data_IF_398119244761
#
_entry.id   IF_398119244761
#
_cell.length_a   1.000
_cell.length_b   1.000
_cell.length_c   1.000
_cell.angle_alpha   90.00
_cell.angle_beta   90.00
_cell.angle_gamma   90.00
#
_symmetry.space_group_name_H-M   'P 1'
#
loop_
_entity.id
_entity.type
_entity.pdbx_description
1 polymer ?
#
# COMPACT_ATOMS: atom_id res chain seq x y z
N UNK A 1 -13.33 27.23 -2.06
CA UNK A 1 -12.85 27.13 -0.92
C UNK A 1 -12.67 25.65 0.03
N UNK A 2 -12.77 24.68 -0.68
CA UNK A 2 -12.72 23.37 -0.11
C UNK A 2 -11.47 22.22 -0.06
N UNK A 3 -10.47 22.46 -1.03
CA UNK A 3 -9.64 21.49 -1.46
C UNK A 3 -8.50 21.60 -0.83
N UNK A 4 -8.95 22.01 0.88
CA UNK A 4 -7.88 22.64 1.77
C UNK A 4 -7.74 21.46 2.84
N UNK A 5 -8.68 20.71 3.08
CA UNK A 5 -9.32 19.98 4.21
C UNK A 5 -8.61 18.32 3.93
N UNK A 6 -9.34 17.98 2.43
CA UNK A 6 -8.59 16.81 2.23
C UNK A 6 -7.11 16.78 1.81
N UNK A 7 -6.47 17.77 1.29
CA UNK A 7 -4.83 17.31 1.89
C UNK A 7 -4.37 17.74 2.75
N UNK A 8 -4.95 17.94 3.73
CA UNK A 8 -4.83 18.52 5.42
C UNK A 8 -4.06 16.59 5.74
N UNK A 9 -5.38 15.67 5.15
CA UNK A 9 -5.64 14.47 5.98
C UNK A 9 -4.50 13.57 5.39
N UNK A 10 -4.44 13.55 4.54
CA UNK A 10 -3.06 12.59 3.57
C UNK A 10 -1.79 13.11 4.12
N UNK A 11 -1.50 14.66 4.44
CA UNK A 11 -0.96 14.64 5.26
C UNK A 11 -0.42 14.43 6.39
N UNK A 12 -1.62 14.31 7.02
CA UNK A 12 -1.98 14.27 8.88
C UNK A 12 -1.33 12.46 8.95
N UNK A 13 -1.36 11.73 7.92
CA UNK A 13 -1.32 10.63 7.84
C UNK A 13 0.42 10.15 7.79
N UNK A 14 0.47 11.15 6.66
CA UNK A 14 2.15 11.28 6.14
C UNK A 14 3.04 11.97 7.69
N UNK A 15 2.30 12.57 8.20
CA UNK A 15 2.96 13.24 9.37
C UNK A 15 2.64 12.50 10.99
N UNK A 16 1.94 11.67 10.96
CA UNK A 16 2.33 10.73 12.13
C UNK A 16 3.38 9.72 11.41
N UNK A 17 3.62 9.31 10.03
CA UNK A 17 4.77 8.15 9.86
C UNK A 17 6.02 9.42 10.42
N UNK A 18 6.08 10.62 9.47
CA UNK A 18 7.23 11.29 9.96
C UNK A 18 7.73 11.77 11.32
N UNK A 19 6.34 11.52 11.99
CA UNK A 19 6.80 12.23 13.66
C UNK A 19 7.46 10.88 13.89
N UNK A 20 7.34 9.76 14.21
CA UNK A 20 7.83 8.82 14.44
C UNK A 20 9.43 8.45 13.80
N UNK A 21 9.64 8.35 12.78
CA UNK A 21 10.42 8.52 11.52
C UNK A 21 11.75 9.39 12.03
N UNK A 22 11.37 10.51 12.51
CA UNK A 22 12.12 11.93 13.10
C UNK A 22 12.58 11.49 14.21
N UNK A 23 12.31 10.62 15.02
CA UNK A 23 12.34 10.08 16.02
C UNK A 23 13.59 9.46 16.54
N UNK A 24 14.39 9.09 15.50
CA UNK A 24 15.43 7.90 15.11
C UNK A 24 16.81 8.55 15.77
N UNK A 25 16.75 7.83 17.33
CA UNK A 25 17.92 8.24 17.77
C UNK A 25 17.36 7.00 19.26
N UNK A 26 18.98 6.65 19.52
CA UNK A 26 19.36 5.79 20.60
C UNK A 26 18.43 5.64 22.15
N UNK A 27 17.03 5.48 21.72
CA UNK A 27 16.56 5.51 23.03
C UNK A 27 16.27 3.79 23.32
N UNK A 28 16.48 4.04 24.33
CA UNK A 28 16.94 2.50 25.31
C UNK A 28 15.57 2.93 26.69
N UNK A 29 14.78 3.77 26.62
CA UNK A 29 14.03 4.09 27.62
C UNK A 29 12.37 5.11 26.95
N UNK A 30 11.21 4.50 27.38
CA UNK A 30 9.99 5.23 27.14
C UNK A 30 10.38 6.58 27.19
N UNK A 31 10.18 6.98 28.76
CA UNK A 31 10.14 8.73 28.81
C UNK A 31 11.40 9.58 27.73
N UNK A 32 12.16 9.32 27.14
CA UNK A 32 12.91 9.46 25.95
C UNK A 32 12.61 9.58 24.48
N UNK A 33 11.63 8.51 24.37
CA UNK A 33 10.49 8.25 23.36
C UNK A 33 9.44 9.42 23.33
N UNK A 34 9.19 9.41 24.68
CA UNK A 34 7.54 10.49 24.94
C UNK A 34 8.52 11.98 24.74
N UNK A 35 9.69 12.14 25.47
CA UNK A 35 10.08 13.72 24.79
C UNK A 35 10.12 13.92 23.81
N UNK A 36 11.11 13.09 23.13
CA UNK A 36 11.31 13.50 21.89
C UNK A 36 9.86 13.54 20.46
N UNK A 37 8.65 12.98 21.08
CA UNK A 37 7.37 12.61 20.06
C UNK A 37 6.81 14.07 20.65
N UNK A 38 6.77 14.15 22.07
CA UNK A 38 6.46 15.80 22.22
C UNK A 38 7.10 16.86 21.62
N UNK A 39 8.08 17.42 21.96
CA UNK A 39 9.22 18.00 21.37
C UNK A 39 8.95 18.14 19.19
N UNK A 40 8.64 17.33 18.80
CA UNK A 40 8.90 16.98 17.33
C UNK A 40 6.94 17.77 17.33
N UNK A 41 6.35 17.35 17.64
CA UNK A 41 4.44 17.64 17.86
C UNK A 41 4.83 19.16 18.19
N UNK A 42 5.27 19.37 18.92
CA UNK A 42 5.25 20.95 19.83
C UNK A 42 5.88 21.78 18.40
N UNK A 43 7.48 21.14 18.00
CA UNK A 43 8.01 22.12 17.10
C UNK A 43 7.38 21.96 15.54
N UNK A 44 6.18 21.31 15.03
CA UNK A 44 5.55 21.15 13.88
C UNK A 44 4.39 22.12 14.16
N UNK A 45 3.90 22.79 15.49
CA UNK A 45 2.64 22.67 15.66
C UNK A 45 1.47 22.48 15.57
N UNK A 46 1.62 20.65 15.74
CA UNK A 46 0.15 19.76 15.22
C UNK A 46 -0.12 19.32 16.22
N UNK A 47 -1.68 19.40 16.13
CA UNK A 47 -2.88 19.17 17.21
C UNK A 47 -2.79 17.75 17.70
N UNK A 48 -1.65 16.69 18.08
CA UNK A 48 -1.25 15.53 18.22
C UNK A 48 -1.54 15.11 19.43
N UNK A 49 -2.17 14.00 20.04
CA UNK A 49 -1.81 13.52 21.24
C UNK A 49 -1.88 12.07 20.95
N UNK A 50 -1.70 10.91 22.16
CA UNK A 50 -1.56 9.87 22.29
C UNK A 50 -1.64 9.46 23.69
N UNK A 51 -1.86 8.09 24.15
CA UNK A 51 -1.70 7.69 25.34
C UNK A 51 -0.74 7.12 25.88
N UNK A 52 0.66 6.53 25.04
CA UNK A 52 1.53 5.96 25.39
C UNK A 52 2.71 6.03 24.22
N UNK A 53 4.05 5.92 25.01
CA UNK A 53 4.79 5.70 23.78
C UNK A 53 5.54 4.28 24.25
N UNK A 54 5.65 3.18 23.34
CA UNK A 54 6.81 2.07 23.50
C UNK A 54 8.15 2.05 22.74
N UNK A 55 9.13 2.43 23.75
CA UNK A 55 10.66 2.20 23.00
C UNK A 55 10.84 0.52 22.53
N UNK A 56 10.83 0.24 22.00
CA UNK A 56 11.69 -1.34 20.75
C UNK A 56 12.91 -1.79 21.34
N UNK A 57 13.19 -1.82 22.06
CA UNK A 57 14.86 -2.07 23.02
C UNK A 57 15.71 -3.49 21.57
N UNK A 58 14.62 -4.20 21.34
CA UNK A 58 15.12 -5.34 20.20
C UNK A 58 14.46 -4.25 18.95
N UNK A 59 15.85 -3.87 18.12
CA UNK A 59 15.31 -3.47 16.71
C UNK A 59 15.08 -1.85 16.70
N UNK A 60 15.38 -1.04 17.71
CA UNK A 60 15.41 -0.12 17.18
C UNK A 60 13.75 0.67 17.01
N UNK A 61 12.98 0.60 17.52
CA UNK A 61 11.96 0.99 16.93
C UNK A 61 10.95 1.80 18.24
N UNK A 62 9.91 2.11 17.75
CA UNK A 62 8.78 2.91 18.62
C UNK A 62 7.38 2.57 17.98
N UNK A 63 6.90 2.58 18.93
CA UNK A 63 5.59 2.26 19.41
C UNK A 63 4.54 3.66 19.90
N UNK A 64 3.60 4.58 18.94
CA UNK A 64 2.56 5.03 19.70
C UNK A 64 1.01 4.54 19.29
N UNK A 65 0.65 4.33 21.07
CA UNK A 65 -0.51 4.57 21.18
C UNK A 65 -2.16 5.26 21.23
N UNK A 66 -2.90 4.89 20.80
CA UNK A 66 -4.14 5.51 21.26
C UNK A 66 -3.94 7.06 20.15
N UNK A 67 -3.53 7.25 19.34
CA UNK A 67 -2.76 8.35 18.64
C UNK A 67 -4.47 9.06 18.05
N UNK A 68 -4.16 10.86 18.64
CA UNK A 68 -5.42 11.21 17.87
C UNK A 68 -4.94 12.54 17.21
N UNK A 69 -5.89 13.12 16.14
CA UNK A 69 -5.06 14.35 15.07
C UNK A 69 -6.27 14.89 14.75
N UNK A 70 -6.33 16.14 15.72
CA UNK A 70 -7.16 17.18 15.10
C UNK A 70 -8.30 17.07 15.70
N UNK A 71 -8.56 15.96 16.65
CA UNK A 71 -10.35 15.30 17.37
C UNK A 71 -10.84 14.80 16.17
N UNK A 72 -10.37 14.36 15.13
CA UNK A 72 -11.18 14.10 14.10
C UNK A 72 -10.57 12.56 13.36
N UNK A 73 -9.42 12.14 13.70
CA UNK A 73 -8.63 11.30 13.27
C UNK A 73 -8.00 10.23 14.70
N UNK A 74 -8.67 8.92 14.92
CA UNK A 74 -8.15 8.22 16.02
C UNK A 74 -7.50 6.88 15.30
N UNK A 75 -6.46 6.47 15.59
CA UNK A 75 -5.87 5.56 15.57
C UNK A 75 -5.02 4.68 16.42
N UNK A 76 -5.45 3.49 16.12
CA UNK A 76 -5.15 2.52 17.28
C UNK A 76 -3.66 2.63 17.66
N UNK A 77 -2.74 1.85 16.87
CA UNK A 77 -1.27 2.23 16.67
C UNK A 77 -0.73 2.41 15.67
N UNK A 78 0.53 3.23 15.91
CA UNK A 78 1.48 3.46 14.83
C UNK A 78 3.06 3.22 15.09
N UNK A 79 3.51 2.38 14.66
CA UNK A 79 4.82 1.62 14.41
C UNK A 79 5.94 2.20 13.43
N UNK A 80 6.99 2.33 14.23
CA UNK A 80 8.49 2.14 13.19
C UNK A 80 9.66 1.03 13.58
N UNK A 81 9.67 0.30 12.88
CA UNK A 81 11.43 -0.40 13.33
C UNK A 81 12.37 -0.60 12.26
N UNK A 82 13.22 -1.23 12.77
CA UNK A 82 14.40 -1.41 11.85
C UNK A 82 15.24 -0.34 11.75
N UNK A 83 14.86 1.26 12.36
CA UNK A 83 15.69 2.79 12.05
C UNK A 83 16.85 2.47 12.69
N UNK A 84 18.15 2.44 11.91
CA UNK A 84 19.36 2.27 12.08
C UNK A 84 19.92 3.82 12.18
N UNK A 85 19.85 4.70 13.08
CA UNK A 85 21.00 6.13 13.03
C UNK A 85 22.29 6.13 12.54
N UNK A 86 22.84 4.97 12.52
CA UNK A 86 24.38 4.60 12.88
C UNK A 86 25.10 5.02 11.64
N UNK A 87 24.02 4.50 10.60
CA UNK A 87 24.20 4.19 9.05
C UNK A 87 24.53 5.26 8.03
N UNK A 88 23.87 6.15 8.90
CA UNK A 88 24.07 7.65 8.05
C UNK A 88 22.81 8.53 7.32
N UNK A 89 23.08 8.75 5.93
CA UNK A 89 22.05 8.82 5.28
C UNK A 89 21.11 7.69 4.69
N UNK A 90 21.51 6.70 4.72
CA UNK A 90 20.21 5.41 3.98
C UNK A 90 20.27 4.61 5.23
N UNK A 91 19.33 4.91 5.29
CA UNK A 91 18.50 3.23 6.32
C UNK A 91 18.00 2.15 5.63
N UNK A 92 18.95 1.09 5.62
CA UNK A 92 19.10 -0.08 4.95
C UNK A 92 17.97 -0.64 5.31
N UNK A 93 17.57 -0.71 6.51
CA UNK A 93 15.89 -1.10 6.04
C UNK A 93 14.78 -0.39 7.19
N UNK A 94 13.41 -0.67 7.15
CA UNK A 94 12.68 0.01 7.60
C UNK A 94 11.29 -0.86 7.77
N UNK A 95 10.28 -0.39 8.76
CA UNK A 95 8.97 -1.21 9.04
C UNK A 95 7.89 -0.19 9.54
N UNK A 96 7.15 -0.26 8.95
CA UNK A 96 6.50 0.66 9.63
C UNK A 96 4.68 0.24 9.25
N UNK A 97 4.63 0.40 10.47
CA UNK A 97 2.29 -0.06 10.52
C UNK A 97 1.63 0.96 11.19
N UNK A 98 0.47 0.90 10.82
CA UNK A 98 -0.72 2.00 11.02
C UNK A 98 -1.75 0.49 11.34
N UNK A 99 -2.22 0.97 12.58
CA UNK A 99 -2.95 -0.63 13.02
C UNK A 99 -4.74 0.48 13.41
N UNK A 100 -5.84 0.07 13.03
CA UNK A 100 -7.14 0.68 13.41
C UNK A 100 -6.90 2.35 13.20
N UNK A 101 -6.58 2.83 12.10
CA UNK A 101 -7.14 4.10 11.45
C UNK A 101 -8.42 4.60 11.19
N UNK A 102 -9.11 5.21 12.04
CA UNK A 102 -10.96 5.83 12.08
C UNK A 102 -10.96 6.51 11.19
N UNK A 103 -11.14 6.36 9.80
CA UNK A 103 -11.42 7.74 8.85
C UNK A 103 -13.08 7.74 9.04
N UNK A 104 -13.30 9.22 9.55
CA UNK A 104 -14.53 9.37 9.17
C UNK A 104 -14.68 9.46 7.87
N UNK A 105 -16.15 9.12 7.25
CA UNK A 105 -16.64 9.58 5.77
C UNK A 105 -16.58 10.35 5.22
N UNK A 106 -16.75 11.72 5.65
CA UNK A 106 -16.80 13.26 5.82
C UNK A 106 -15.10 13.63 5.91
N UNK A 107 -14.26 12.89 5.98
CA UNK A 107 -13.14 13.57 6.22
C UNK A 107 -11.84 12.54 4.77
N UNK A 108 -13.00 11.67 4.00
CA UNK A 108 -12.37 11.06 2.69
C UNK A 108 -12.29 12.26 1.97
N UNK A 109 -11.08 12.34 1.10
CA UNK A 109 -11.41 12.92 -0.37
C UNK A 109 -12.70 12.78 -1.35
N UNK A 110 -13.24 13.80 -1.94
CA UNK A 110 -14.62 13.96 -2.08
C UNK A 110 -15.11 13.03 -3.27
N UNK A 111 -13.92 12.28 -4.30
CA UNK A 111 -14.36 11.41 -5.20
C UNK A 111 -14.24 10.31 -4.46
N UNK A 112 -13.43 9.81 -3.92
CA UNK A 112 -13.40 8.54 -3.17
C UNK A 112 -14.78 8.23 -1.65
N UNK A 113 -15.33 9.53 -1.10
CA UNK A 113 -16.15 9.53 -0.86
C UNK A 113 -17.47 9.74 -1.34
N UNK A 114 -17.56 10.02 -2.21
CA UNK A 114 -18.59 9.46 -3.64
C UNK A 114 -19.00 8.05 -4.11
N UNK A 115 -18.04 7.53 -3.93
CA UNK A 115 -17.61 5.64 -4.63
C UNK A 115 -17.71 5.27 -3.00
N UNK A 116 -17.51 5.78 -1.80
CA UNK A 116 -17.69 5.02 -0.49
C UNK A 116 -19.01 4.82 -0.69
N UNK A 117 -19.55 6.24 -0.52
CA UNK A 117 -21.32 6.14 0.13
C UNK A 117 -21.41 5.82 -1.46
N UNK A 118 -21.62 5.48 -2.32
CA UNK A 118 -21.97 4.84 -3.85
C UNK A 118 -22.42 3.48 -3.25
N UNK A 119 -20.83 2.68 -2.74
CA UNK A 119 -21.04 1.30 -2.64
C UNK A 119 -21.89 0.69 -1.13
N UNK A 120 -22.30 1.75 -0.75
CA UNK A 120 -23.44 1.39 0.58
C UNK A 120 -22.83 1.09 1.58
N UNK A 121 -21.66 1.88 1.79
CA UNK A 121 -20.55 2.24 2.77
C UNK A 121 -21.67 3.44 3.94
N UNK A 122 -21.39 2.68 5.42
CA UNK A 122 -22.15 4.12 6.03
C UNK A 122 -21.17 3.95 7.66
N UNK A 123 -20.34 3.40 7.49
CA UNK A 123 -19.41 3.38 8.68
C UNK A 123 -17.77 4.33 8.53
N UNK A 124 -17.46 5.15 9.40
CA UNK A 124 -15.77 5.40 9.22
C UNK A 124 -14.93 4.25 8.51
N UNK A 125 -13.98 4.49 7.78
CA UNK A 125 -13.01 3.79 7.23
C UNK A 125 -12.01 3.80 8.62
N UNK A 126 -11.95 2.15 8.57
CA UNK A 126 -10.96 1.45 9.37
C UNK A 126 -9.94 0.73 8.55
N UNK A 127 -8.66 1.21 8.71
CA UNK A 127 -7.56 1.18 7.61
C UNK A 127 -6.69 0.46 8.29
N UNK A 128 -5.71 -0.20 8.09
CA UNK A 128 -4.22 -0.73 8.46
C UNK A 128 -3.59 -0.54 7.05
N UNK A 129 -2.27 -0.42 7.36
CA UNK A 129 -1.33 -0.06 6.53
C UNK A 129 0.01 -0.62 7.18
N UNK A 130 0.60 -0.90 5.98
CA UNK A 130 2.17 -1.44 6.25
C UNK A 130 3.13 -1.57 5.59
N UNK A 131 4.54 -0.59 5.78
CA UNK A 131 5.38 -0.77 4.49
C UNK A 131 6.31 -1.04 5.33
N UNK A 132 7.09 -2.29 5.00
CA UNK A 132 8.33 -3.14 5.01
C UNK A 132 9.52 -3.09 4.06
N UNK A 133 10.46 -2.54 3.94
CA UNK A 133 11.95 -2.71 3.08
C UNK A 133 12.94 -3.08 3.46
N UNK A 134 13.71 -3.79 3.11
CA UNK A 134 15.18 -3.46 3.35
C UNK A 134 16.13 -3.64 2.09
N UNK A 135 17.65 -3.13 2.11
CA UNK A 135 18.47 -2.90 1.29
C UNK A 135 19.69 -3.74 1.25
N UNK A 136 20.02 -4.79 0.15
CA UNK A 136 20.89 -5.42 0.23
C UNK A 136 22.14 -4.12 -0.66
N UNK A 137 23.06 -3.89 0.09
CA UNK A 137 24.14 -2.87 -0.06
C UNK A 137 25.05 -4.19 -1.18
N UNK A 138 24.83 -5.13 -0.84
CA UNK A 138 26.24 -6.03 -1.95
C UNK A 138 26.12 -6.69 -3.38
N UNK A 139 24.17 -6.56 -3.06
CA UNK A 139 24.11 -7.00 -4.51
C UNK A 139 23.18 -6.06 -4.91
N UNK A 140 23.10 -4.80 -4.72
CA UNK A 140 22.33 -3.34 -5.11
C UNK A 140 21.00 -3.71 -4.97
N UNK A 141 20.46 -4.48 -4.74
CA UNK A 141 18.84 -4.90 -4.37
C UNK A 141 18.16 -4.18 -3.53
N UNK A 142 17.10 -3.40 -3.78
CA UNK A 142 15.71 -3.36 -2.91
C UNK A 142 14.99 -4.33 -3.11
N UNK A 143 14.71 -4.75 -1.68
CA UNK A 143 13.29 -5.37 -1.18
C UNK A 143 12.18 -4.69 -0.92
N UNK A 144 10.99 -4.71 -1.51
CA UNK A 144 9.89 -3.87 -0.43
C UNK A 144 9.44 -5.38 -0.45
N UNK A 145 9.39 -5.77 0.65
CA UNK A 145 9.00 -7.13 1.66
C UNK A 145 7.46 -7.10 2.01
N UNK A 146 7.01 -5.43 1.83
CA UNK A 146 6.02 -5.21 1.94
C UNK A 146 5.07 -3.66 2.11
N UNK A 147 4.42 -3.66 1.12
CA UNK A 147 3.32 -2.40 1.41
C UNK A 147 1.93 -2.87 0.76
N UNK A 148 1.46 -3.02 2.34
CA UNK A 148 -0.26 -3.12 1.97
C UNK A 148 -1.37 -2.30 3.06
N UNK A 149 -2.16 -2.62 2.76
CA UNK A 149 -3.44 -1.54 2.74
C UNK A 149 -4.69 -2.22 3.28
N UNK A 150 -5.44 -2.19 4.03
CA UNK A 150 -6.42 -3.38 4.30
C UNK A 150 -7.87 -2.21 5.19
N UNK A 151 -9.01 -2.36 4.60
CA UNK A 151 -9.94 -1.47 5.34
C UNK A 151 -10.87 -2.73 5.98
N UNK A 152 -11.61 -2.80 6.86
CA UNK A 152 -12.62 -3.44 7.40
C UNK A 152 -13.94 -3.13 6.14
N UNK A 153 -14.43 -4.18 6.02
CA UNK A 153 -15.60 -4.34 5.09
C UNK A 153 -15.57 -4.05 3.55
N UNK A 154 -14.25 -3.93 3.08
CA UNK A 154 -13.81 -3.52 1.66
C UNK A 154 -12.72 -4.69 0.85
N UNK A 155 -11.60 -4.80 2.28
CA UNK A 155 -10.55 -5.99 1.36
C UNK A 155 -8.90 -5.22 1.78
N UNK A 156 -8.43 -6.07 1.11
CA UNK A 156 -6.66 -5.73 1.34
C UNK A 156 -6.42 -5.28 0.00
N UNK A 157 -5.46 -4.98 -0.04
CA UNK A 157 -4.04 -4.97 -1.48
C UNK A 157 -2.78 -5.06 -0.52
N UNK A 158 -2.06 -6.13 -1.13
CA UNK A 158 -0.19 -6.01 -0.60
C UNK A 158 0.12 -6.25 -2.20
N UNK A 159 1.65 -5.29 -1.93
CA UNK A 159 2.55 -5.59 -3.26
C UNK A 159 4.04 -5.91 -2.37
N UNK A 160 4.46 -6.52 -3.19
CA UNK A 160 6.08 -7.01 -2.59
C UNK A 160 7.01 -6.86 -4.05
N UNK A 161 7.98 -6.66 -3.76
CA UNK A 161 8.20 -6.36 -5.03
C UNK A 161 10.21 -6.29 -4.72
N UNK A 162 11.15 -6.75 -5.58
CA UNK A 162 12.56 -6.86 -5.50
C UNK A 162 13.21 -5.85 -6.98
N UNK A 163 13.93 -5.03 -6.46
CA UNK A 163 14.44 -3.91 -7.91
C UNK A 163 16.26 -3.84 -7.73
N UNK A 164 16.37 -4.78 -8.64
CA UNK A 164 18.11 -4.37 -8.68
C UNK A 164 18.72 -3.62 -9.18
N UNK A 165 19.90 -3.43 -9.46
CA UNK A 165 20.49 -2.07 -9.57
C UNK A 165 20.66 -0.55 -9.21
N UNK A 166 20.03 -0.99 -8.13
CA UNK A 166 19.49 0.90 -7.27
C UNK A 166 20.90 1.44 -6.91
N UNK A 167 21.53 2.47 -6.68
CA UNK A 167 22.70 2.80 -6.24
C UNK A 167 21.88 3.54 -5.43
N UNK A 168 22.12 3.94 -3.82
CA UNK A 168 22.17 5.26 -3.27
C UNK A 168 23.32 5.27 -2.79
N UNK A 169 24.05 5.85 -3.61
CA UNK A 169 25.43 6.11 -2.70
C UNK A 169 25.89 7.45 -3.19
N UNK A 170 25.12 8.33 -3.94
CA UNK A 170 26.11 9.54 -4.85
C UNK A 170 24.92 10.51 -4.37
N UNK A 171 23.30 10.59 -4.86
CA UNK A 171 22.88 11.49 -4.80
C UNK A 171 21.39 11.32 -3.72
N UNK A 172 20.83 10.28 -2.64
CA UNK A 172 19.57 10.08 -2.09
C UNK A 172 18.63 9.52 -2.85
N UNK A 173 17.74 9.43 -2.67
CA UNK A 173 16.02 9.09 -3.07
C UNK A 173 16.21 10.16 -4.28
N UNK A 174 16.56 11.42 -4.18
CA UNK A 174 15.63 12.38 -5.69
C UNK A 174 17.10 11.79 -6.58
N UNK A 175 17.57 10.74 -6.83
CA UNK A 175 18.40 10.58 -8.19
C UNK A 175 17.83 9.26 -8.61
N UNK A 176 16.64 8.48 -7.60
CA UNK A 176 16.29 7.79 -8.37
C UNK A 176 15.18 8.41 -9.53
N UNK A 177 14.47 9.73 -9.01
CA UNK A 177 13.68 10.31 -10.42
C UNK A 177 14.41 10.34 -11.74
N UNK A 178 15.45 10.50 -12.05
CA UNK A 178 16.12 10.71 -13.21
C UNK A 178 16.58 8.94 -13.48
N UNK A 179 17.05 7.70 -12.75
CA UNK A 179 17.43 6.69 -13.13
C UNK A 179 16.32 5.91 -12.91
N UNK A 180 15.22 5.85 -12.52
CA UNK A 180 14.19 4.66 -12.12
C UNK A 180 14.01 3.97 -13.63
N UNK A 181 13.97 4.48 -14.76
CA UNK A 181 14.03 3.65 -16.16
C UNK A 181 15.40 2.58 -16.01
N UNK A 182 16.39 2.96 -15.51
CA UNK A 182 17.11 1.88 -15.60
C UNK A 182 17.33 0.42 -14.64
N UNK A 183 16.42 0.83 -13.23
CA UNK A 183 16.52 0.20 -12.40
C UNK A 183 15.32 -1.06 -13.10
N UNK A 184 16.00 -2.61 -12.68
CA UNK A 184 15.82 -3.45 -12.87
C UNK A 184 14.55 -4.27 -12.31
N UNK A 185 13.26 -4.93 -11.86
CA UNK A 185 12.45 -5.22 -11.60
C UNK A 185 12.81 -6.96 -11.92
N UNK A 186 12.93 -7.85 -10.79
CA UNK A 186 13.55 -9.42 -10.66
C UNK A 186 12.53 -9.45 -10.20
N UNK A 187 11.45 -9.37 -9.47
CA UNK A 187 10.37 -9.97 -8.71
C UNK A 187 9.46 -9.01 -8.44
N UNK A 188 7.83 -9.46 -8.68
CA UNK A 188 6.84 -8.79 -8.05
C UNK A 188 5.83 -9.29 -7.59
N UNK A 189 4.90 -9.00 -6.45
CA UNK A 189 3.88 -9.51 -6.10
C UNK A 189 2.71 -8.97 -5.66
N UNK A 190 1.77 -8.67 -6.12
CA UNK A 190 0.64 -8.26 -5.63
C UNK A 190 -0.52 -9.42 -5.15
N UNK A 191 -1.37 -9.23 -4.03
CA UNK A 191 -2.08 -9.41 -3.61
C UNK A 191 -3.60 -8.74 -3.55
N UNK A 192 -4.52 -9.05 -3.55
CA UNK A 192 -5.72 -8.40 -3.79
C UNK A 192 -6.61 -9.52 -2.86
N UNK A 193 -7.33 -9.01 -1.66
CA UNK A 193 -8.33 -9.76 -0.64
C UNK A 193 -9.60 -8.97 -0.62
N UNK A 194 -10.15 -10.03 -0.70
CA UNK A 194 -11.90 -9.01 -1.15
C UNK A 194 -12.46 -9.48 0.27
N UNK A 195 -12.93 -8.57 0.91
CA UNK A 195 -14.25 -8.95 1.61
C UNK A 195 -15.39 -8.64 1.95
N UNK A 196 -16.03 -7.48 1.60
CA UNK A 196 -17.10 -7.17 0.32
C UNK A 196 -17.25 -6.00 -0.43
N UNK A 197 -16.37 -5.48 -1.04
CA UNK A 197 -15.82 -4.67 -2.55
C UNK A 197 -16.85 -5.24 -3.64
N UNK A 198 -16.39 -6.54 -4.06
CA UNK A 198 -16.56 -7.00 -5.33
C UNK A 198 -18.15 -6.90 -5.25
N UNK A 199 -18.52 -8.00 -4.08
CA UNK A 199 -20.51 -7.58 -3.79
C UNK A 199 -20.80 -6.67 -3.89
N UNK A 200 -20.27 -5.70 -3.13
CA UNK A 200 -21.17 -4.71 -3.75
C UNK A 200 -20.79 -3.36 -4.36
N UNK A 201 -20.13 -4.04 -5.27
CA UNK A 201 -19.59 -3.83 -6.70
C UNK A 201 -20.73 -4.36 -7.85
N UNK A 202 -20.97 -5.38 -7.35
CA UNK A 202 -22.25 -6.09 -8.48
C UNK A 202 -23.59 -5.40 -8.11
N UNK A 203 -23.75 -4.75 -6.35
CA UNK A 203 -25.18 -4.61 -6.37
C UNK A 203 -25.21 -2.99 -6.58
N UNK A 204 -24.14 -2.23 -6.73
CA UNK A 204 -23.94 -0.84 -7.60
C UNK A 204 -24.86 -0.74 -8.93
N UNK A 205 -23.48 -2.04 -9.74
CA UNK A 205 -24.01 -2.56 -11.23
C UNK A 205 -25.50 -2.27 -11.62
N UNK A 206 -25.93 -3.52 -10.88
CA UNK A 206 -27.54 -3.77 -10.38
C UNK A 206 -27.97 -2.90 -10.32
N UNK A 207 -28.12 -1.99 -9.12
CA UNK A 207 -28.67 -0.99 -9.06
C UNK A 207 -28.63 0.08 -10.65
N UNK A 208 -27.70 0.23 -10.99
CA UNK A 208 -27.37 1.73 -11.96
C UNK A 208 -28.20 1.04 -13.38
N UNK A 209 -28.01 -0.21 -13.57
CA UNK A 209 -28.45 -1.06 -14.68
C UNK A 209 -30.06 -1.38 -14.60
N UNK A 210 -30.52 -1.80 -13.53
CA UNK A 210 -32.06 -2.18 -13.54
C UNK A 210 -31.86 -3.73 -13.71
N UNK A 211 -30.71 -4.14 -13.04
CA UNK A 211 -30.49 -5.70 -13.17
C UNK A 211 -30.41 -6.12 -11.43
N UNK A 212 -30.23 -7.71 -11.48
CA UNK A 212 -29.50 -7.88 -10.08
C UNK A 212 -28.33 -8.46 -10.15
N UNK A 213 -27.54 -8.41 -8.89
CA UNK A 213 -26.07 -8.65 -8.64
C UNK A 213 -25.92 -9.82 -9.57
N UNK A 214 -26.61 -10.98 -9.38
CA UNK A 214 -26.01 -11.90 -10.01
C UNK A 214 -25.82 -11.55 -11.82
N UNK A 215 -27.06 -10.37 -12.20
CA UNK A 215 -26.47 -10.70 -13.66
C UNK A 215 -25.84 -9.59 -13.76
N UNK A 216 -25.71 -8.61 -12.79
CA UNK A 216 -24.20 -7.71 -12.91
C UNK A 216 -22.74 -8.40 -12.57
N UNK A 217 -22.36 -9.89 -12.19
CA UNK A 217 -21.78 -10.44 -12.22
C UNK A 217 -21.78 -11.02 -12.88
N UNK A 218 -22.68 -12.11 -13.65
CA UNK A 218 -22.18 -12.92 -14.93
C UNK A 218 -22.31 -11.68 -16.14
N UNK A 219 -22.93 -10.50 -16.33
CA UNK A 219 -22.06 -9.52 -17.14
C UNK A 219 -20.55 -9.15 -17.04
N UNK A 220 -19.95 -9.23 -16.21
CA UNK A 220 -18.77 -8.80 -15.73
C UNK A 220 -17.74 -10.18 -16.69
N UNK A 221 -18.23 -11.23 -15.66
CA UNK A 221 -17.57 -12.44 -16.15
C UNK A 221 -17.66 -12.83 -17.83
N UNK A 222 -18.73 -12.25 -18.62
CA UNK A 222 -18.98 -12.13 -19.93
C UNK A 222 -18.09 -11.27 -20.72
N UNK A 223 -18.00 -9.91 -19.68
CA UNK A 223 -17.48 -9.00 -20.82
C UNK A 223 -15.87 -9.25 -20.68
N UNK A 224 -14.92 -9.75 -19.53
CA UNK A 224 -13.80 -10.46 -19.43
C UNK A 224 -13.68 -11.69 -20.65
N UNK A 225 -14.53 -12.60 -20.88
CA UNK A 225 -14.71 -13.84 -21.59
C UNK A 225 -14.39 -12.84 -23.08
N UNK A 226 -14.67 -11.94 -23.25
CA UNK A 226 -15.29 -11.16 -24.45
C UNK A 226 -14.32 -10.21 -24.74
N UNK A 227 -13.43 -9.93 -23.55
CA UNK A 227 -11.73 -8.94 -23.80
C UNK A 227 -10.89 -10.12 -24.41
N UNK A 228 -11.10 -10.96 -23.41
CA UNK A 228 -9.95 -12.79 -23.25
C UNK A 228 -9.74 -13.09 -24.84
N UNK A 229 -8.86 -13.09 -25.51
CA UNK A 229 -8.28 -13.50 -26.99
C UNK A 229 -6.82 -14.40 -26.43
N UNK A 230 -6.89 -15.41 -25.48
CA UNK A 230 -5.68 -16.18 -24.80
C UNK A 230 -5.23 -16.77 -26.11
N UNK A 231 -3.83 -16.73 -26.36
CA UNK A 231 -3.35 -17.02 -27.11
C UNK A 231 -2.22 -18.36 -26.47
N UNK A 232 -2.08 -18.38 -25.34
CA UNK A 232 -1.57 -19.66 -24.93
C UNK A 232 -1.73 -20.28 -23.75
N UNK A 233 -1.90 -21.58 -23.60
CA UNK A 233 -2.13 -22.08 -22.42
C UNK A 233 -2.31 -21.44 -20.86
N UNK A 234 -0.89 -20.67 -21.03
CA UNK A 234 -0.52 -19.54 -19.61
C UNK A 234 -1.62 -18.45 -19.76
N UNK A 235 -2.14 -17.78 -20.88
CA UNK A 235 -2.75 -16.89 -20.65
C UNK A 235 -4.26 -17.50 -20.29
N UNK A 236 -4.69 -18.67 -20.96
CA UNK A 236 -6.61 -19.37 -20.88
C UNK A 236 -6.34 -19.42 -18.83
N UNK A 237 -5.58 -20.06 -18.53
CA UNK A 237 -5.41 -19.84 -16.78
C UNK A 237 -5.47 -19.11 -16.31
N UNK A 238 -4.53 -18.10 -16.64
CA UNK A 238 -4.77 -16.28 -15.91
C UNK A 238 -6.11 -16.09 -15.94
N UNK A 239 -6.53 -16.30 -17.28
CA UNK A 239 -7.80 -15.39 -17.38
C UNK A 239 -8.84 -16.38 -16.52
N UNK A 240 -8.88 -18.13 -16.51
CA UNK A 240 -9.98 -18.73 -15.80
C UNK A 240 -9.87 -17.99 -14.51
N UNK A 241 -8.59 -18.59 -13.79
CA UNK A 241 -8.15 -17.27 -12.46
C UNK A 241 -9.03 -16.14 -12.22
N UNK A 242 -9.15 -15.37 -12.68
CA UNK A 242 -9.58 -14.04 -12.72
C UNK A 242 -11.19 -14.11 -12.75
N UNK A 243 -11.88 -15.16 -13.89
CA UNK A 243 -13.18 -15.68 -13.52
C UNK A 243 -13.67 -15.95 -12.35
N UNK A 244 -12.83 -17.16 -12.29
CA UNK A 244 -13.28 -17.50 -10.99
C UNK A 244 -13.34 -16.86 -9.52
N UNK A 245 -12.38 -15.49 -9.50
CA UNK A 245 -12.15 -14.73 -8.42
C UNK A 245 -13.56 -13.62 -8.82
N UNK A 246 -13.63 -13.33 -9.70
CA UNK A 246 -15.11 -12.55 -10.03
C UNK A 246 -16.40 -13.52 -9.66
N UNK A 247 -16.43 -15.10 -9.98
CA UNK A 247 -17.30 -15.56 -9.48
C UNK A 247 -17.96 -15.91 -7.99
N UNK A 248 -16.46 -16.00 -7.55
CA UNK A 248 -16.29 -16.27 -6.00
C UNK A 248 -15.31 -15.31 -5.19
N UNK A 249 -15.13 -14.21 -5.17
CA UNK A 249 -14.54 -13.21 -4.63
C UNK A 249 -13.89 -13.92 -3.40
N UNK A 250 -12.52 -13.82 -3.19
CA UNK A 250 -11.35 -13.94 -2.02
C UNK A 250 -10.47 -13.16 -2.29
N UNK A 251 -9.20 -14.19 -1.94
CA UNK A 251 -7.84 -14.00 -2.75
C UNK A 251 -7.12 -14.10 -4.26
N UNK A 252 -6.91 -13.10 -4.92
CA UNK A 252 -6.37 -12.88 -5.97
C UNK A 252 -4.71 -12.78 -5.89
N UNK A 253 -3.75 -13.23 -6.36
CA UNK A 253 -2.58 -13.05 -6.32
C UNK A 253 -2.12 -12.88 -7.67
N UNK A 254 -1.12 -11.80 -8.00
CA UNK A 254 -0.32 -12.03 -9.11
C UNK A 254 0.93 -11.45 -9.12
N UNK A 255 1.26 -12.32 -9.68
CA UNK A 255 3.08 -12.95 -9.19
C UNK A 255 3.94 -12.07 -10.95
N UNK A 256 4.97 -11.57 -10.70
CA UNK A 256 5.61 -12.03 -11.94
C UNK A 256 7.35 -12.03 -11.31
N UNK A 257 7.91 -13.04 -12.22
CA UNK A 257 9.67 -13.79 -11.62
C UNK A 257 9.84 -13.79 -13.12
N UNK A 258 10.35 -12.41 -13.92
CA UNK A 258 11.04 -12.67 -15.31
C UNK A 258 12.31 -13.54 -14.88
N UNK A 259 12.51 -14.16 -16.11
CA UNK A 259 13.95 -15.19 -16.26
C UNK A 259 15.14 -14.10 -15.85
N UNK A 260 15.49 -12.96 -16.11
CA UNK A 260 16.26 -12.16 -16.15
C UNK A 260 16.14 -10.60 -15.57
N UNK A 261 16.42 -10.21 -14.21
CA UNK A 261 15.47 -8.44 -14.40
C UNK A 261 15.46 -7.74 -15.33
N UNK A 262 14.74 -7.15 -15.36
CA UNK A 262 13.76 -6.51 -16.67
C UNK A 262 13.70 -5.15 -16.12
N UNK A 263 14.35 -4.18 -17.12
CA UNK A 263 14.26 -3.02 -16.58
C UNK A 263 13.20 -1.89 -16.69
N UNK A 264 12.52 -1.37 -16.00
CA UNK A 264 11.13 -0.46 -15.82
C UNK A 264 11.30 0.42 -17.25
N UNK A 265 12.44 0.68 -17.90
CA UNK A 265 12.91 1.32 -19.23
C UNK A 265 12.34 0.53 -20.50
N UNK A 266 12.57 -1.01 -20.24
CA UNK A 266 11.89 -2.02 -21.15
C UNK A 266 10.55 -2.05 -20.84
N UNK A 267 9.95 -1.75 -19.77
CA UNK A 267 8.80 -2.47 -19.68
C UNK A 267 7.54 -1.31 -20.58
N UNK A 268 8.48 -0.09 -20.20
CA UNK A 268 7.32 1.30 -20.68
C UNK A 268 7.47 1.01 -22.67
N UNK A 269 8.05 0.64 -22.82
CA UNK A 269 8.23 0.40 -24.71
C UNK A 269 7.53 -0.70 -24.77
N UNK A 270 6.98 -1.73 -24.04
CA UNK A 270 5.83 -2.78 -24.43
C UNK A 270 4.50 -2.27 -24.49
N UNK A 271 3.96 -2.62 -25.66
CA UNK A 271 2.96 -1.94 -26.50
C UNK A 271 1.74 -2.42 -26.24
N UNK A 272 2.19 -4.10 -25.98
CA UNK A 272 0.89 -4.93 -26.23
C UNK A 272 0.83 -6.00 -24.90
N UNK A 273 -0.34 -6.25 -24.54
CA UNK A 273 -0.51 -7.39 -23.11
C UNK A 273 0.41 -8.14 -23.62
N UNK A 274 0.33 -9.08 -24.32
CA UNK A 274 1.28 -10.36 -24.57
C UNK A 274 2.06 -10.30 -24.33
N UNK A 275 3.32 -9.43 -24.79
CA UNK A 275 4.23 -9.29 -24.82
C UNK A 275 5.04 -8.93 -23.31
N UNK A 276 3.98 -8.20 -22.62
CA UNK A 276 3.92 -8.53 -21.24
C UNK A 276 3.95 -9.61 -20.38
N UNK A 277 3.46 -9.77 -20.40
CA UNK A 277 2.87 -11.89 -20.06
C UNK A 277 4.32 -12.54 -20.29
N UNK A 278 4.77 -12.70 -21.81
CA UNK A 278 5.53 -13.39 -21.66
C UNK A 278 6.76 -12.73 -20.93
N UNK A 279 6.89 -11.69 -21.15
CA UNK A 279 8.55 -10.89 -20.67
C UNK A 279 8.51 -11.41 -18.99
N UNK A 280 7.65 -10.45 -18.29
CA UNK A 280 7.14 -10.73 -17.16
C UNK A 280 7.16 -12.11 -16.55
N UNK A 281 7.09 -13.13 -17.15
CA UNK A 281 6.59 -14.72 -16.93
C UNK A 281 5.53 -14.73 -15.51
N UNK A 282 4.19 -13.34 -16.12
CA UNK A 282 2.71 -13.04 -15.24
C UNK A 282 2.44 -14.66 -14.36
N UNK A 283 2.12 -14.97 -13.27
CA UNK A 283 1.51 -15.76 -12.66
C UNK A 283 0.08 -15.36 -11.82
N UNK A 284 -0.85 -15.80 -11.82
CA UNK A 284 -2.38 -15.44 -11.59
C UNK A 284 -3.16 -16.67 -10.98
N UNK A 285 -3.45 -16.23 -9.48
CA UNK A 285 -3.74 -16.92 -8.17
C UNK A 285 -5.32 -16.86 -7.62
N UNK A 286 -6.50 -17.53 -7.58
CA UNK A 286 -7.29 -17.24 -7.46
C UNK A 286 -8.64 -18.04 -6.46
#
# INVERSE_FOLDING_TARGET
MEDSNSKKNTVLIAVAAVLVASVGVDIYADSVAEEKVDQFIAEKGLNITYDGVEANIVGSGITLEEVRIDDSLYIESVSINGYDSSLGNLQTELEFAIEGAEIPSEELPRDYRRMYDQLGFDSPVKLNATAAYHYDESNRTLFLDELSASADDVGGVSLSFAVADMDFSEAGLSSLLFTWQQLKLAEAEVVFDNDELMERTYELIGREQGISADEAKDALIAQVKSQGNPQTDFQEDAFEELIDFIDSPGELSIEVSPKEPVSFGQLMRINRPAEMVELLQLEVDG
#
